data_IF_628050540985
#
_entry.id   IF_628050540985
#
_cell.length_a   1.000
_cell.length_b   1.000
_cell.length_c   1.000
_cell.angle_alpha   90.00
_cell.angle_beta   90.00
_cell.angle_gamma   90.00
#
_symmetry.space_group_name_H-M   'P 1'
#
loop_
_entity.id
_entity.type
_entity.pdbx_description
1 polymer ?
#
# COMPACT_ATOMS: atom_id res chain seq x y z
N UNK A 1 13.12 -13.81 -5.74
CA UNK A 1 12.73 -14.25 -7.95
C UNK A 1 11.18 -13.92 -7.45
N UNK A 2 11.12 -12.21 -8.05
CA UNK A 2 8.98 -12.46 -7.93
C UNK A 2 8.78 -13.24 -9.19
N UNK A 3 8.24 -14.19 -9.06
CA UNK A 3 7.25 -15.01 -9.91
C UNK A 3 6.96 -14.35 -11.05
N UNK A 4 7.93 -14.40 -12.49
CA UNK A 4 7.67 -13.31 -13.62
C UNK A 4 6.10 -13.79 -14.04
N UNK A 5 5.42 -14.68 -13.16
CA UNK A 5 4.04 -15.13 -13.86
C UNK A 5 2.84 -14.83 -12.88
N UNK A 6 2.57 -14.08 -12.12
CA UNK A 6 1.77 -13.00 -11.13
C UNK A 6 1.41 -11.89 -12.00
N UNK A 7 0.29 -11.72 -12.72
CA UNK A 7 -0.16 -11.12 -13.23
C UNK A 7 -1.10 -9.67 -12.33
N UNK A 8 -0.50 -8.81 -12.41
CA UNK A 8 -1.02 -7.16 -11.65
C UNK A 8 -2.52 -7.53 -11.19
N UNK A 9 -2.67 -6.96 -10.03
CA UNK A 9 -4.29 -6.19 -10.11
C UNK A 9 -4.73 -5.84 -11.49
N UNK A 10 -4.26 -4.85 -11.78
CA UNK A 10 -4.81 -4.06 -13.08
C UNK A 10 -4.88 -5.04 -13.93
N UNK A 11 -4.15 -6.21 -14.74
CA UNK A 11 -4.02 -6.95 -15.11
C UNK A 11 -5.43 -7.62 -15.28
N UNK A 12 -5.75 -7.95 -13.88
CA UNK A 12 -6.87 -8.73 -13.61
C UNK A 12 -8.06 -7.99 -13.79
N UNK A 13 -7.90 -6.56 -13.23
CA UNK A 13 -9.32 -5.92 -14.00
C UNK A 13 -9.29 -5.60 -15.18
N UNK A 14 -8.32 -5.50 -15.88
CA UNK A 14 -8.48 -5.64 -17.44
C UNK A 14 -9.13 -6.49 -18.29
N UNK A 15 -8.60 -7.30 -17.85
CA UNK A 15 -9.10 -9.12 -18.56
C UNK A 15 -10.50 -9.16 -17.90
N UNK A 16 -10.96 -9.09 -16.92
CA UNK A 16 -12.48 -9.21 -16.36
C UNK A 16 -13.20 -8.11 -16.94
N UNK A 17 -12.50 -6.67 -17.21
CA UNK A 17 -12.83 -5.74 -18.40
C UNK A 17 -13.69 -6.22 -18.92
N UNK A 18 -12.58 -6.82 -20.33
CA UNK A 18 -12.64 -7.16 -21.61
C UNK A 18 -13.73 -8.16 -21.43
N UNK A 19 -13.64 -9.44 -20.91
CA UNK A 19 -14.94 -10.45 -20.45
C UNK A 19 -16.20 -9.76 -20.72
N UNK A 20 -16.21 -8.85 -19.80
CA UNK A 20 -17.32 -8.22 -20.15
C UNK A 20 -17.84 -7.22 -21.12
N UNK A 21 -17.15 -6.90 -21.86
CA UNK A 21 -17.07 -5.82 -22.84
C UNK A 21 -17.36 -7.02 -24.06
N UNK A 22 -16.77 -8.38 -24.22
CA UNK A 22 -16.71 -9.48 -24.95
C UNK A 22 -18.54 -10.13 -25.00
N UNK A 23 -18.85 -9.89 -24.10
CA UNK A 23 -20.73 -10.43 -23.85
C UNK A 23 -21.75 -9.27 -24.80
N UNK A 24 -21.49 -7.64 -25.09
CA UNK A 24 -21.64 -6.90 -25.43
C UNK A 24 -22.25 -6.93 -26.89
N UNK A 25 -22.89 -6.40 -27.39
CA UNK A 25 -23.61 -6.40 -28.81
C UNK A 25 -22.83 -5.30 -29.53
N UNK A 26 -22.79 -5.08 -30.65
CA UNK A 26 -22.35 -3.57 -31.23
C UNK A 26 -22.90 -2.82 -31.17
N UNK A 27 -24.27 -2.79 -31.26
CA UNK A 27 -25.33 -1.46 -30.56
C UNK A 27 -25.21 -0.93 -29.63
N UNK A 28 -24.40 -1.79 -28.51
CA UNK A 28 -24.15 -1.31 -26.76
C UNK A 28 -22.99 -0.60 -26.79
N UNK A 29 -23.40 0.80 -26.37
CA UNK A 29 -22.11 1.97 -25.73
C UNK A 29 -21.77 1.64 -24.52
N UNK A 30 -20.26 1.94 -24.48
CA UNK A 30 -19.59 1.59 -23.47
C UNK A 30 -18.84 2.81 -22.33
N UNK A 31 -19.05 3.23 -21.38
CA UNK A 31 -18.61 4.40 -20.86
C UNK A 31 -17.46 3.74 -19.72
N UNK A 32 -15.85 4.20 -19.87
CA UNK A 32 -15.09 3.54 -19.28
C UNK A 32 -14.26 4.82 -18.06
N UNK A 33 -14.78 4.60 -17.53
CA UNK A 33 -13.71 5.25 -15.99
C UNK A 33 -13.05 4.78 -14.93
N UNK A 34 -11.67 5.76 -15.15
CA UNK A 34 -10.54 5.29 -14.34
C UNK A 34 -10.71 6.54 -13.11
N UNK A 35 -9.52 6.40 -12.48
CA UNK A 35 -9.32 7.03 -11.06
C UNK A 35 -8.55 8.64 -11.44
N UNK A 36 -8.00 8.24 -12.62
CA UNK A 36 -7.59 9.87 -13.23
C UNK A 36 -8.51 10.42 -14.09
N UNK A 37 -9.21 10.49 -14.15
CA UNK A 37 -10.93 11.44 -14.79
C UNK A 37 -9.94 11.75 -15.94
N UNK A 38 -9.43 11.01 -17.11
CA UNK A 38 -8.80 11.37 -18.60
C UNK A 38 -9.74 11.51 -19.29
N UNK A 39 -9.86 12.61 -20.35
CA UNK A 39 -10.60 12.85 -21.25
C UNK A 39 -10.90 11.68 -22.33
N UNK A 40 -10.51 11.05 -21.85
CA UNK A 40 -10.42 9.90 -22.86
C UNK A 40 -11.16 8.32 -22.33
N UNK A 41 -11.25 8.47 -20.82
CA UNK A 41 -12.01 7.38 -20.14
C UNK A 41 -13.79 8.33 -19.90
N UNK A 42 -13.88 9.06 -20.14
CA UNK A 42 -15.18 9.98 -20.45
C UNK A 42 -16.38 9.83 -21.51
N UNK A 43 -16.03 9.04 -22.50
CA UNK A 43 -16.67 9.30 -24.02
C UNK A 43 -17.48 7.98 -23.76
N UNK A 44 -18.03 7.97 -24.71
CA UNK A 44 -19.18 6.28 -25.08
C UNK A 44 -18.29 5.45 -26.41
N UNK A 45 -17.73 4.44 -26.61
CA UNK A 45 -17.65 3.51 -26.95
C UNK A 45 -17.88 2.81 -27.40
N UNK A 46 -17.88 1.92 -28.92
CA UNK A 46 -18.10 0.67 -29.06
C UNK A 46 -17.61 -0.35 -28.28
N UNK A 47 -17.94 -1.41 -28.82
CA UNK A 47 -16.83 -2.86 -27.47
C UNK A 47 -15.89 -2.54 -28.58
N UNK A 48 -15.39 -2.79 -29.52
CA UNK A 48 -14.23 -3.00 -30.22
C UNK A 48 -13.22 -1.58 -29.82
N UNK A 49 -13.67 -0.10 -29.63
CA UNK A 49 -13.05 0.99 -29.17
C UNK A 49 -12.82 0.62 -27.61
N UNK A 50 -14.18 0.02 -27.22
CA UNK A 50 -13.22 0.04 -25.33
C UNK A 50 -12.22 -1.22 -24.96
N UNK A 51 -12.33 -2.47 -26.20
CA UNK A 51 -11.02 -3.16 -25.31
C UNK A 51 -9.38 -2.64 -25.86
N UNK A 52 -9.41 -1.65 -26.33
CA UNK A 52 -8.40 -1.14 -27.10
C UNK A 52 -7.68 -0.08 -26.00
N UNK A 53 -9.01 0.48 -25.40
CA UNK A 53 -8.62 1.77 -24.27
C UNK A 53 -8.24 0.80 -23.04
N UNK A 54 -9.45 0.14 -23.08
CA UNK A 54 -8.62 -1.08 -21.48
C UNK A 54 -7.83 -1.38 -21.44
N UNK A 55 -6.80 -1.96 -22.86
CA UNK A 55 -5.57 -2.22 -22.68
C UNK A 55 -4.14 -1.01 -22.66
N UNK A 56 -4.89 0.62 -23.01
CA UNK A 56 -3.95 1.49 -22.46
C UNK A 56 -3.99 2.10 -21.14
N UNK A 57 -4.83 1.45 -20.19
CA UNK A 57 -4.88 1.96 -18.73
C UNK A 57 -3.43 1.62 -18.21
N UNK A 58 -3.70 2.40 -17.41
CA UNK A 58 -2.22 2.53 -16.30
C UNK A 58 -2.57 2.65 -14.53
N UNK A 59 -1.84 2.13 -14.01
CA UNK A 59 -1.84 2.91 -12.73
C UNK A 59 -1.75 3.98 -12.41
N UNK A 60 -2.49 4.23 -11.72
CA UNK A 60 -3.23 5.44 -11.15
C UNK A 60 -2.30 5.63 -9.75
N UNK A 61 -1.68 7.22 -9.84
CA UNK A 61 -1.50 7.92 -8.18
C UNK A 61 -1.84 8.22 -7.41
N UNK A 62 -3.38 8.59 -8.18
CA UNK A 62 -4.59 9.52 -7.95
C UNK A 62 -5.55 8.80 -6.95
N UNK A 63 -5.36 8.90 -5.52
CA UNK A 63 -6.46 8.13 -4.64
C UNK A 63 -7.54 9.03 -4.73
N UNK A 64 -8.60 8.46 -5.60
CA UNK A 64 -9.72 9.57 -5.91
C UNK A 64 -10.84 8.67 -4.81
N UNK A 65 -12.18 9.21 -4.34
CA UNK A 65 -13.04 8.42 -3.72
C UNK A 65 -13.95 8.10 -4.56
N UNK A 66 -14.50 6.78 -4.11
CA UNK A 66 -15.21 6.33 -4.90
C UNK A 66 -17.02 7.09 -5.22
N UNK A 67 -17.00 7.89 -3.87
CA UNK A 67 -18.00 8.60 -4.31
C UNK A 67 -17.90 9.56 -5.69
N UNK A 68 -16.64 10.23 -5.48
CA UNK A 68 -16.49 11.05 -7.12
C UNK A 68 -16.89 10.84 -8.28
N UNK A 69 -16.12 9.07 -8.43
CA UNK A 69 -16.66 8.41 -9.75
C UNK A 69 -17.51 8.28 -9.77
N UNK A 70 -17.97 7.66 -9.08
CA UNK A 70 -19.95 7.79 -9.23
C UNK A 70 -20.55 8.72 -9.54
N UNK A 71 -20.43 10.04 -8.72
CA UNK A 71 -21.24 11.05 -9.19
C UNK A 71 -20.90 11.53 -10.75
N UNK A 72 -19.82 11.06 -10.90
CA UNK A 72 -18.98 11.98 -12.09
C UNK A 72 -20.24 10.82 -13.25
N UNK A 73 -20.33 9.93 -12.47
CA UNK A 73 -20.72 8.91 -13.78
C UNK A 73 -22.30 8.83 -14.16
N UNK A 74 -22.59 9.57 -13.06
CA UNK A 74 -24.52 9.85 -12.75
C UNK A 74 -24.60 10.82 -13.88
N UNK A 75 -23.47 12.15 -13.79
CA UNK A 75 -23.94 13.29 -14.67
C UNK A 75 -23.85 13.09 -16.14
N UNK A 76 -23.31 11.69 -16.41
CA UNK A 76 -22.84 11.03 -18.13
C UNK A 76 -24.26 10.11 -18.31
N UNK A 77 -25.21 9.43 -17.42
CA UNK A 77 -26.07 8.80 -17.82
C UNK A 77 -27.24 9.75 -17.92
N UNK A 78 -27.79 8.95 -18.74
CA UNK A 78 -29.51 9.52 -19.02
C UNK A 78 -30.36 8.56 -18.08
N UNK A 79 -31.01 9.05 -17.49
CA UNK A 79 -32.08 8.37 -16.21
C UNK A 79 -33.25 7.31 -16.79
N UNK A 80 -33.44 7.81 -18.08
CA UNK A 80 -34.44 7.07 -18.94
C UNK A 80 -34.28 5.39 -19.25
N UNK A 81 -32.38 5.62 -19.83
CA UNK A 81 -31.71 4.54 -20.23
C UNK A 81 -31.23 3.30 -19.27
N UNK A 82 -32.04 1.89 -18.98
CA UNK A 82 -31.39 0.89 -18.43
C UNK A 82 -30.30 0.92 -18.72
N UNK A 83 -29.23 1.08 -17.46
CA UNK A 83 -28.14 0.88 -17.57
C UNK A 83 -27.27 -0.11 -16.67
N UNK A 84 -26.30 -0.68 -17.00
CA UNK A 84 -25.30 -1.25 -15.89
C UNK A 84 -23.80 -0.46 -15.91
N UNK A 85 -23.51 -0.92 -14.41
CA UNK A 85 -22.33 0.06 -13.70
C UNK A 85 -22.05 -1.35 -13.47
N UNK A 86 -20.50 -1.28 -14.03
CA UNK A 86 -19.70 -2.24 -13.16
C UNK A 86 -18.32 -1.69 -12.40
N UNK A 87 -18.38 -1.83 -11.04
CA UNK A 87 -17.14 -1.73 -10.32
C UNK A 87 -15.87 -2.30 -9.92
N UNK A 88 -14.82 -2.69 -10.79
CA UNK A 88 -14.04 -3.13 -11.04
C UNK A 88 -12.68 -2.88 -9.45
N UNK A 89 -12.49 -3.09 -8.59
CA UNK A 89 -11.85 -2.73 -7.41
C UNK A 89 -11.18 -3.60 -6.33
N UNK A 90 -10.04 -3.65 -5.74
CA UNK A 90 -9.88 -4.40 -4.59
C UNK A 90 -10.70 -3.65 -3.10
N UNK A 91 -11.26 -2.37 -3.35
CA UNK A 91 -12.36 -1.82 -1.91
C UNK A 91 -11.33 -1.70 -0.86
N UNK A 92 -10.31 -1.19 -0.89
CA UNK A 92 -9.18 -0.61 -0.07
C UNK A 92 -10.16 -0.64 1.02
N UNK A 93 -9.87 -0.93 2.69
CA UNK A 93 -10.83 -0.61 3.56
C UNK A 93 -10.52 1.06 4.48
N UNK A 94 -9.78 1.75 3.22
CA UNK A 94 -9.91 3.06 3.59
C UNK A 94 -10.78 3.97 2.90
N UNK A 95 -11.71 3.65 2.19
CA UNK A 95 -12.96 4.07 1.30
C UNK A 95 -13.85 4.17 1.80
N UNK A 96 -14.40 4.78 2.91
CA UNK A 96 -16.04 4.39 2.93
C UNK A 96 -17.17 4.27 1.88
N UNK A 97 -17.69 3.15 1.45
CA UNK A 97 -18.22 2.65 -0.02
C UNK A 97 -19.93 3.60 1.26
N UNK A 98 -19.61 4.69 0.54
CA UNK A 98 -21.49 5.00 0.61
C UNK A 98 -21.92 5.48 -0.81
N UNK A 99 -22.90 4.77 -1.03
CA UNK A 99 -23.44 4.59 -1.95
C UNK A 99 -24.20 5.61 -2.70
N UNK A 100 -24.65 6.52 -3.40
CA UNK A 100 -25.51 7.32 -3.58
C UNK A 100 -26.60 7.02 -4.19
N UNK A 101 -27.93 7.83 -4.04
CA UNK A 101 -29.20 7.11 -4.41
C UNK A 101 -28.52 7.04 -5.88
N UNK A 102 -29.28 6.06 -6.52
CA UNK A 102 -29.06 5.68 -7.65
C UNK A 102 -30.55 5.72 -8.45
N UNK A 103 -31.17 6.14 -9.94
CA UNK A 103 -31.82 6.26 -10.80
C UNK A 103 -32.28 4.82 -11.11
N UNK A 104 -33.86 4.20 -10.95
CA UNK A 104 -34.04 3.10 -10.47
C UNK A 104 -33.98 1.84 -12.04
N UNK A 105 -33.48 2.80 -12.97
CA UNK A 105 -33.18 2.15 -14.19
C UNK A 105 -31.78 1.25 -14.51
N UNK A 106 -30.71 2.01 -12.66
CA UNK A 106 -29.39 1.37 -12.97
C UNK A 106 -29.51 0.00 -11.74
N UNK A 107 -28.66 -1.00 -12.82
CA UNK A 107 -27.89 -2.30 -11.82
C UNK A 107 -26.71 -1.82 -11.37
N UNK A 108 -26.22 -2.02 -10.63
CA UNK A 108 -24.86 -2.01 -10.06
C UNK A 108 -24.24 -4.04 -10.23
N UNK A 109 -23.15 -3.88 -10.53
CA UNK A 109 -22.35 -5.01 -10.22
C UNK A 109 -20.93 -4.60 -9.65
N UNK A 110 -20.95 -5.37 -8.67
CA UNK A 110 -19.02 -5.61 -8.16
C UNK A 110 -18.63 -6.59 -8.31
N UNK A 111 -17.24 -6.48 -9.22
CA UNK A 111 -16.20 -6.97 -9.15
C UNK A 111 -15.10 -6.69 -7.97
N UNK A 112 -14.87 -7.64 -7.13
CA UNK A 112 -14.17 -7.87 -6.15
C UNK A 112 -12.46 -8.47 -6.75
N UNK A 113 -11.69 -7.66 -7.11
CA UNK A 113 -10.71 -8.11 -7.42
C UNK A 113 -9.88 -8.35 -5.64
N UNK A 114 -9.65 -9.63 -5.69
CA UNK A 114 -9.21 -10.52 -4.90
C UNK A 114 -7.56 -10.41 -4.86
N UNK A 115 -7.01 -9.79 -4.47
CA UNK A 115 -5.30 -10.29 -4.39
C UNK A 115 -4.82 -11.73 -3.55
N UNK A 116 -5.04 -12.45 -4.50
CA UNK A 116 -4.24 -14.02 -4.22
C UNK A 116 -2.80 -14.24 -3.96
N UNK A 117 -1.99 -12.95 -3.35
CA UNK A 117 -1.13 -13.05 -2.82
C UNK A 117 -1.35 -13.40 -1.46
N UNK A 118 -0.14 -13.92 -1.42
CA UNK A 118 -0.37 -14.66 0.20
C UNK A 118 -0.11 -13.65 1.05
N UNK A 119 -1.43 -13.34 1.60
CA UNK A 119 -1.36 -12.27 3.32
C UNK A 119 0.02 -12.39 4.00
N UNK A 120 1.23 -12.72 3.45
CA UNK A 120 2.87 -12.72 4.04
C UNK A 120 3.02 -11.29 3.97
N UNK A 121 2.68 -10.32 5.02
CA UNK A 121 3.28 -9.19 4.65
C UNK A 121 3.77 -8.51 6.32
N UNK A 122 5.20 -8.77 6.20
CA UNK A 122 5.78 -7.83 7.16
C UNK A 122 6.06 -6.90 7.50
N UNK A 123 5.83 -6.02 8.36
CA UNK A 123 6.45 -4.40 8.52
C UNK A 123 7.01 -3.81 9.57
N UNK A 124 7.66 -2.75 9.60
CA UNK A 124 8.08 -2.38 10.26
C UNK A 124 7.39 -1.26 10.91
N UNK A 125 5.82 -1.24 12.20
CA UNK A 125 5.27 -0.08 12.54
C UNK A 125 6.19 0.84 13.06
N UNK A 126 7.62 0.96 14.06
CA UNK A 126 7.81 1.71 14.67
C UNK A 126 9.18 1.42 14.88
N UNK A 127 9.71 2.77 15.63
CA UNK A 127 10.82 2.41 16.30
C UNK A 127 11.73 3.69 17.29
N UNK A 128 11.89 2.96 18.95
CA UNK A 128 11.90 4.10 19.45
C UNK A 128 13.29 3.76 20.59
N UNK A 129 14.05 4.73 21.36
CA UNK A 129 15.04 4.52 22.01
C UNK A 129 14.21 4.83 23.67
N UNK A 130 14.79 3.81 24.62
CA UNK A 130 14.46 3.53 25.65
C UNK A 130 14.74 4.73 26.80
N UNK A 131 15.35 5.81 25.90
CA UNK A 131 15.74 6.76 27.17
C UNK A 131 16.15 8.23 26.23
N UNK A 132 15.59 9.50 27.00
CA UNK A 132 16.02 10.49 26.66
C UNK A 132 17.27 11.07 26.02
N UNK A 133 18.00 11.22 27.02
CA UNK A 133 19.46 11.23 27.28
C UNK A 133 20.64 10.53 26.57
N UNK A 134 21.41 10.81 25.64
CA UNK A 134 22.17 9.76 24.72
C UNK A 134 23.63 10.35 24.99
N UNK A 135 24.29 9.69 25.29
CA UNK A 135 25.90 9.41 25.22
C UNK A 135 26.81 8.86 24.18
N UNK A 136 28.15 9.68 23.87
CA UNK A 136 28.95 9.25 22.67
C UNK A 136 29.27 7.78 23.40
N UNK A 137 29.65 6.83 22.83
CA UNK A 137 30.42 5.44 23.31
C UNK A 137 29.49 5.02 24.19
N UNK A 138 28.29 4.72 24.63
CA UNK A 138 27.30 4.22 25.23
C UNK A 138 26.17 3.14 24.76
N UNK A 139 25.89 2.61 25.65
CA UNK A 139 24.94 1.26 25.06
C UNK A 139 23.41 1.83 24.45
N UNK A 140 22.69 1.84 23.72
CA UNK A 140 21.86 2.32 23.44
C UNK A 140 20.77 0.92 23.09
N UNK A 141 19.61 1.57 23.41
CA UNK A 141 18.56 0.43 23.66
C UNK A 141 17.16 0.50 22.35
N UNK A 142 17.56 0.45 21.22
CA UNK A 142 16.29 0.79 20.62
C UNK A 142 15.07 -0.66 20.44
N UNK A 143 14.33 0.23 20.86
CA UNK A 143 12.76 -0.32 20.98
C UNK A 143 12.66 -0.82 19.22
N UNK A 144 12.15 -1.65 18.74
CA UNK A 144 11.38 -1.82 17.34
C UNK A 144 10.27 -2.35 17.59
N UNK A 145 9.17 -1.97 16.46
CA UNK A 145 7.94 -2.77 16.86
C UNK A 145 7.95 -3.47 14.80
N UNK A 146 7.93 -4.80 15.21
CA UNK A 146 7.06 -5.49 13.63
C UNK A 146 5.80 -5.80 13.95
N UNK A 147 5.32 -5.90 12.55
CA UNK A 147 4.12 -6.60 12.32
C UNK A 147 3.67 -7.83 11.42
N UNK A 148 3.43 -8.66 11.87
CA UNK A 148 2.76 -9.72 10.88
C UNK A 148 1.44 -9.40 10.57
N UNK A 149 1.06 -9.34 9.14
CA UNK A 149 -0.41 -9.03 8.36
C UNK A 149 -0.65 -10.32 7.94
N UNK A 150 -0.01 -11.11 7.55
CA UNK A 150 -0.06 -12.22 7.09
C UNK A 150 -0.61 -13.53 8.08
N UNK A 151 -1.40 -15.21 7.59
CA UNK A 151 -1.97 -15.90 8.16
C UNK A 151 -1.22 -16.62 8.65
N UNK A 152 0.32 -16.99 8.61
CA UNK A 152 1.46 -17.67 9.06
C UNK A 152 2.26 -17.04 9.54
N UNK A 153 3.10 -17.41 10.51
CA UNK A 153 4.21 -17.23 11.46
C UNK A 153 5.21 -17.16 10.46
N UNK A 154 6.28 -15.77 10.57
CA UNK A 154 7.53 -15.60 9.78
C UNK A 154 8.61 -15.53 10.22
N UNK A 155 9.21 -16.47 10.17
CA UNK A 155 11.09 -16.00 10.67
C UNK A 155 11.75 -15.22 9.18
N UNK A 156 11.81 -13.94 9.65
CA UNK A 156 12.95 -13.13 8.61
C UNK A 156 14.24 -12.47 9.67
N UNK A 157 15.02 -11.73 8.92
CA UNK A 157 16.09 -10.96 9.23
C UNK A 157 15.77 -9.22 9.37
N UNK A 158 16.18 -8.95 10.41
CA UNK A 158 16.09 -7.68 10.60
C UNK A 158 17.75 -6.70 11.06
N UNK A 159 18.40 -5.88 9.89
CA UNK A 159 19.10 -5.52 10.08
C UNK A 159 19.58 -4.38 10.70
N UNK A 160 20.25 -3.50 11.42
CA UNK A 160 20.64 -2.42 12.09
C UNK A 160 21.84 -1.44 11.10
N UNK A 161 21.55 -0.46 10.75
CA UNK A 161 22.45 0.19 10.21
C UNK A 161 22.39 1.97 10.89
N UNK A 162 23.73 2.14 10.98
CA UNK A 162 24.18 3.71 11.65
C UNK A 162 25.43 4.09 10.84
N UNK A 163 24.72 5.31 10.73
CA UNK A 163 25.71 6.23 10.00
C UNK A 163 26.24 5.05 8.61
N UNK A 164 25.32 4.34 7.73
CA UNK A 164 25.58 3.93 6.77
C UNK A 164 26.31 2.76 6.57
N UNK A 165 26.35 2.36 8.26
CA UNK A 165 27.48 1.15 8.83
C UNK A 165 26.50 -0.03 9.27
N UNK A 166 26.26 -1.09 8.78
CA UNK A 166 25.92 -2.20 9.51
C UNK A 166 26.69 -2.73 10.84
N UNK A 167 25.53 -2.36 11.84
CA UNK A 167 25.78 -2.57 13.29
C UNK A 167 25.48 -4.12 13.79
N UNK A 168 24.19 -4.69 13.04
CA UNK A 168 24.09 -6.01 13.69
C UNK A 168 22.85 -6.81 12.68
N UNK A 169 22.89 -7.84 12.61
CA UNK A 169 21.81 -8.97 11.91
C UNK A 169 21.21 -9.41 13.04
N UNK A 170 19.74 -9.63 12.86
CA UNK A 170 18.80 -10.09 13.92
C UNK A 170 17.80 -11.07 13.36
N UNK A 171 18.22 -12.27 13.96
CA UNK A 171 16.52 -13.14 13.78
C UNK A 171 15.26 -13.02 14.36
N UNK A 172 14.01 -12.58 13.41
CA UNK A 172 12.94 -12.61 14.41
C UNK A 172 12.16 -13.23 13.38
N UNK A 173 11.14 -13.60 14.60
CA UNK A 173 10.07 -14.30 14.78
C UNK A 173 8.89 -14.02 15.36
N UNK A 174 7.87 -13.85 14.16
CA UNK A 174 6.82 -12.60 14.64
C UNK A 174 5.42 -13.80 14.24
N UNK A 175 4.31 -14.26 15.23
CA UNK A 175 3.60 -15.06 14.96
C UNK A 175 2.52 -14.39 14.17
N UNK A 176 1.69 -15.07 13.54
CA UNK A 176 0.53 -14.67 12.34
C UNK A 176 -0.05 -13.69 13.11
N UNK A 177 -1.02 -12.99 12.44
CA UNK A 177 -1.71 -11.61 12.44
C UNK A 177 -1.34 -11.18 13.65
N UNK A 178 -0.33 -10.81 14.24
CA UNK A 178 0.39 -10.15 15.88
C UNK A 178 1.79 -9.10 15.99
N UNK A 179 2.08 -8.34 16.12
CA UNK A 179 3.05 -7.48 16.73
C UNK A 179 3.63 -8.06 17.80
N UNK A 180 4.77 -7.51 18.11
CA UNK A 180 6.35 -7.88 18.84
C UNK A 180 6.72 -6.68 18.52
N UNK A 181 7.92 -6.39 19.73
CA UNK A 181 8.33 -5.94 20.04
C UNK A 181 9.84 -6.21 20.30
N UNK A 182 10.93 -5.89 19.71
CA UNK A 182 12.67 -6.38 19.49
C UNK A 182 13.43 -5.39 19.97
N UNK A 183 13.78 -5.58 21.42
CA UNK A 183 14.66 -4.31 21.48
C UNK A 183 16.57 -4.98 20.73
N UNK A 184 16.89 -3.91 20.01
CA UNK A 184 18.41 -3.93 19.88
C UNK A 184 19.41 -3.22 20.30
N UNK A 185 20.67 -4.17 21.07
CA UNK A 185 21.32 -3.11 21.50
C UNK A 185 22.69 -2.61 20.62
N UNK A 186 22.92 -1.54 20.43
CA UNK A 186 24.39 -0.84 19.94
C UNK A 186 24.99 0.46 21.13
N UNK A 187 26.07 0.60 20.32
CA UNK A 187 27.24 1.18 20.75
C UNK A 187 27.53 2.74 19.99
N UNK A 188 26.26 3.98 20.72
CA UNK A 188 26.81 5.26 19.86
C UNK A 188 28.37 5.55 19.82
N UNK A 189 28.55 6.12 18.45
CA UNK A 189 29.59 6.08 17.62
C UNK A 189 30.35 7.40 18.73
N UNK A 190 31.35 7.19 19.02
CA UNK A 190 32.36 8.25 19.39
C UNK A 190 32.50 9.34 18.88
N UNK A 191 33.00 9.51 17.50
CA UNK A 191 33.34 10.66 16.77
C UNK A 191 32.07 11.33 15.94
N UNK A 192 31.25 10.90 16.09
CA UNK A 192 29.95 12.19 15.66
C UNK A 192 28.88 12.41 16.92
N UNK A 193 28.59 13.11 16.32
CA UNK A 193 27.23 13.89 17.46
C UNK A 193 25.72 13.86 16.99
N UNK A 194 25.90 13.58 15.14
CA UNK A 194 24.69 13.53 14.64
C UNK A 194 24.58 11.91 14.30
N UNK A 195 23.53 10.89 14.84
CA UNK A 195 23.02 9.44 14.68
C UNK A 195 21.83 9.53 13.61
N UNK A 196 22.20 8.74 12.42
CA UNK A 196 20.87 8.27 11.16
C UNK A 196 21.15 6.62 11.91
N UNK A 197 20.31 6.64 11.35
CA UNK A 197 19.68 4.89 11.76
C UNK A 197 18.71 4.74 10.52
N UNK A 198 19.22 3.27 10.33
CA UNK A 198 18.29 2.64 9.62
C UNK A 198 18.06 1.15 9.81
N UNK A 199 16.62 1.05 9.83
CA UNK A 199 16.23 -0.71 10.44
C UNK A 199 15.66 -1.46 8.66
N UNK A 200 16.45 -2.32 8.35
CA UNK A 200 15.90 -2.91 6.82
C UNK A 200 15.65 -4.11 7.47
N UNK A 201 14.10 -5.20 6.98
CA UNK A 201 13.95 -6.49 7.20
C UNK A 201 13.88 -6.84 5.77
N UNK A 202 14.18 -8.17 5.79
CA UNK A 202 13.95 -9.14 4.25
C UNK A 202 12.48 -9.59 4.56
N UNK A 203 11.63 -8.34 3.36
CA UNK A 203 10.13 -9.12 2.97
C UNK A 203 10.35 -9.21 1.32
N UNK A 204 10.50 -10.31 0.64
CA UNK A 204 10.11 -9.72 -0.76
C UNK A 204 8.75 -9.47 -1.47
N UNK A 205 8.05 -9.48 -0.70
CA UNK A 205 6.57 -9.15 -1.17
C UNK A 205 6.16 -7.53 -0.96
N UNK A 206 6.49 -6.71 -0.31
CA UNK A 206 5.98 -5.52 -0.17
C UNK A 206 6.89 -4.59 0.59
N UNK A 207 7.38 -4.11 -0.40
CA UNK A 207 9.33 -3.22 0.13
C UNK A 207 9.23 -1.93 0.23
N UNK A 208 7.89 -1.83 0.49
CA UNK A 208 8.00 -0.02 0.61
C UNK A 208 7.67 0.15 2.24
N UNK A 209 7.26 -0.80 3.20
CA UNK A 209 7.25 -0.38 4.53
C UNK A 209 8.70 -1.54 5.27
N UNK A 210 8.85 -2.24 4.59
CA UNK A 210 10.43 -2.69 4.65
C UNK A 210 11.75 -1.84 5.52
N UNK A 211 11.40 -0.37 5.76
CA UNK A 211 12.31 0.25 5.90
C UNK A 211 11.95 1.63 6.90
N UNK A 212 12.52 1.55 7.97
CA UNK A 212 12.58 2.71 8.94
C UNK A 212 13.80 3.54 8.87
N UNK A 213 13.62 5.04 9.19
CA UNK A 213 14.87 5.94 9.44
C UNK A 213 14.77 6.31 10.42
N UNK A 214 15.29 6.83 11.53
CA UNK A 214 15.40 7.56 12.50
C UNK A 214 16.66 8.17 12.35
N UNK A 215 16.28 9.39 13.20
CA UNK A 215 17.99 10.11 13.72
C UNK A 215 17.94 10.77 15.02
N UNK A 216 18.94 11.45 15.96
CA UNK A 216 19.21 11.93 17.29
C UNK A 216 20.57 12.57 17.40
N UNK A 217 20.87 13.26 18.70
CA UNK A 217 22.04 13.95 18.24
C UNK A 217 22.79 12.88 20.08
N UNK A 218 23.51 13.12 20.00
CA UNK A 218 24.24 12.67 21.51
C UNK A 218 24.95 14.13 22.08
N UNK A 219 24.63 13.92 23.40
CA UNK A 219 25.64 15.22 23.92
C UNK A 219 26.87 14.38 24.51
N UNK A 220 27.76 15.34 25.34
CA UNK A 220 29.29 15.46 25.36
C UNK A 220 28.99 15.45 27.18
N UNK A 221 27.77 16.19 27.67
CA UNK A 221 27.34 16.50 28.96
C UNK A 221 25.85 16.43 29.38
N UNK A 222 25.64 15.41 30.83
CA UNK A 222 24.16 15.94 31.43
C UNK A 222 24.68 17.19 31.97
N UNK A 223 23.29 17.95 31.77
CA UNK A 223 23.61 19.00 32.41
C UNK A 223 22.75 18.52 34.29
N UNK A 224 23.61 18.78 34.87
CA UNK A 224 23.22 18.66 36.17
C UNK A 224 22.57 20.22 36.56
N UNK A 225 21.46 20.14 37.18
CA UNK A 225 21.14 21.17 38.06
C UNK A 225 21.76 21.03 39.39
N UNK A 226 22.36 22.19 39.65
CA UNK A 226 22.72 22.05 41.03
C UNK A 226 21.60 22.94 41.65
N UNK A 227 20.70 22.54 43.19
CA UNK A 227 20.32 23.57 44.06
C UNK A 227 20.54 24.27 45.02
#
# INVERSE_FOLDING_TARGET
KIDENSSSLIDYAKNNAKEIVNTLTESQKILIMTNDFEKKHQKWYSPKEAISLIDSINISGNPNQLNTIISKYNQKIDSNIVSHLYLLSDFQKKIPLQLPDFSQNLSIKIGLLENNYNDANISIDSCYLSTPFRKKNEIENLNIVFQNHGSEDVITNAYLFINNQKKSTHSIEIPSKSSIIKTINYVNPINTTNINGEIIIDDPLIKFDNRIFFAYQTDNATPVLTI
#
